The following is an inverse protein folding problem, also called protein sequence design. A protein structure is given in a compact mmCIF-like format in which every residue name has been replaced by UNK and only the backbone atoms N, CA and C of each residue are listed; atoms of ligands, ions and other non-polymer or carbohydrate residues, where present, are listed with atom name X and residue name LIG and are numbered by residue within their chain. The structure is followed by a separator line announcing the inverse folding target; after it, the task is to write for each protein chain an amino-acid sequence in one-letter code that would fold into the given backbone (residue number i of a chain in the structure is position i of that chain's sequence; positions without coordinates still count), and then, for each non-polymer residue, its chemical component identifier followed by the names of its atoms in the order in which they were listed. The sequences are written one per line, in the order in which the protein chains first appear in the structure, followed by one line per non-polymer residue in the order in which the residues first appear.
data_IF_747917377071
#
_entry.id   IF_747917377071
#
_cell.length_a   1.000
_cell.length_b   1.000
_cell.length_c   1.000
_cell.angle_alpha   90.00
_cell.angle_beta   90.00
_cell.angle_gamma   90.00
#
_symmetry.space_group_name_H-M   'P 1'
#
loop_
_entity.id
_entity.type
_entity.pdbx_description
1 polymer ?
#
# COMPACT_ATOMS: atom_id res chain seq x y z
N UNK A 1 24.28 -28.10 -10.25
CA UNK A 1 24.36 -28.66 -11.39
C UNK A 1 25.59 -29.17 -12.41
N UNK A 2 26.05 -27.82 -12.42
CA UNK A 2 27.79 -28.16 -13.50
C UNK A 2 28.35 -29.69 -12.47
N UNK A 3 28.29 -29.73 -10.93
CA UNK A 3 29.20 -30.68 -10.61
C UNK A 3 28.66 -31.71 -10.82
N UNK A 4 27.53 -32.03 -10.26
CA UNK A 4 26.55 -33.26 -10.50
C UNK A 4 26.92 -33.74 -11.56
N UNK A 5 26.62 -33.00 -12.55
CA UNK A 5 26.73 -33.89 -14.44
C UNK A 5 27.98 -33.91 -14.51
N UNK A 6 28.83 -33.36 -13.97
CA UNK A 6 30.24 -33.70 -14.21
C UNK A 6 30.40 -35.44 -13.25
N UNK A 7 30.33 -35.40 -12.52
CA UNK A 7 30.65 -36.53 -11.68
C UNK A 7 29.93 -37.34 -12.10
N UNK A 8 28.74 -37.43 -12.65
CA UNK A 8 27.66 -38.39 -13.51
C UNK A 8 28.37 -39.07 -14.71
N UNK A 9 29.06 -37.95 -15.30
CA UNK A 9 29.75 -38.33 -16.56
C UNK A 9 31.27 -39.28 -16.71
N UNK A 10 31.45 -39.09 -15.45
CA UNK A 10 32.71 -39.74 -14.84
C UNK A 10 32.44 -41.20 -14.37
N UNK A 11 30.96 -41.34 -14.08
CA UNK A 11 30.58 -42.30 -13.40
C UNK A 11 30.35 -43.53 -14.88
N UNK A 12 29.63 -42.59 -15.38
CA UNK A 12 29.33 -43.35 -16.79
C UNK A 12 30.64 -43.77 -17.79
N UNK A 13 31.84 -42.64 -17.87
CA UNK A 13 32.45 -43.06 -18.61
C UNK A 13 33.52 -44.04 -17.52
N UNK A 14 33.63 -44.48 -16.07
CA UNK A 14 34.03 -45.72 -15.70
C UNK A 14 33.24 -47.07 -15.90
N UNK A 15 32.27 -46.65 -15.90
CA UNK A 15 31.55 -47.91 -15.96
C UNK A 15 31.14 -48.47 -17.40
N UNK A 16 31.48 -47.69 -18.46
CA UNK A 16 32.03 -48.20 -19.72
C UNK A 16 32.73 -48.38 -19.85
N UNK A 17 34.43 -48.47 -19.26
CA UNK A 17 35.80 -48.93 -18.93
C UNK A 17 35.86 -50.35 -18.47
N UNK A 18 34.88 -50.22 -16.83
CA UNK A 18 35.03 -51.85 -16.60
C UNK A 18 34.12 -52.93 -17.75
N UNK A 19 32.94 -52.22 -18.86
CA UNK A 19 32.33 -53.15 -19.48
C UNK A 19 33.26 -53.75 -20.45
N UNK A 20 34.27 -52.45 -20.78
CA UNK A 20 35.32 -53.19 -21.83
C UNK A 20 36.34 -53.87 -21.42
N UNK A 21 36.73 -53.81 -20.21
CA UNK A 21 37.80 -54.98 -19.77
C UNK A 21 37.24 -56.17 -19.32
N UNK A 22 35.90 -56.04 -18.36
CA UNK A 22 35.41 -56.89 -18.11
C UNK A 22 34.27 -57.36 -18.91
N UNK A 23 34.00 -58.44 -19.78
CA UNK A 23 32.72 -58.93 -20.59
C UNK A 23 32.35 -59.44 -19.93
N UNK A 24 31.43 -58.88 -18.53
CA UNK A 24 30.64 -59.52 -17.28
C UNK A 24 28.90 -58.77 -18.09
N UNK A 25 28.00 -60.07 -17.93
CA UNK A 25 26.67 -58.90 -18.18
C UNK A 25 26.23 -58.14 -17.17
N UNK A 26 26.50 -58.23 -15.57
CA UNK A 26 26.54 -57.43 -14.78
C UNK A 26 26.61 -55.73 -15.01
N UNK A 27 28.20 -55.35 -16.10
CA UNK A 27 28.79 -54.18 -15.86
C UNK A 27 27.64 -53.53 -17.09
N UNK A 28 27.55 -54.33 -18.07
CA UNK A 28 26.52 -54.03 -19.05
C UNK A 28 25.21 -53.40 -18.62
N UNK A 29 24.48 -54.33 -17.73
CA UNK A 29 23.11 -54.27 -17.08
C UNK A 29 23.74 -52.85 -16.54
N UNK A 30 24.27 -52.76 -15.69
CA UNK A 30 24.92 -51.55 -15.21
C UNK A 30 24.76 -50.24 -15.89
N UNK A 31 25.54 -50.39 -16.98
CA UNK A 31 25.40 -48.99 -17.43
C UNK A 31 24.19 -48.49 -18.02
N UNK A 32 23.07 -49.90 -19.15
CA UNK A 32 21.96 -49.83 -19.35
C UNK A 32 21.37 -48.99 -18.39
N UNK A 33 21.67 -49.39 -16.76
CA UNK A 33 20.26 -48.80 -16.09
C UNK A 33 20.44 -47.23 -15.70
N UNK A 34 22.26 -47.00 -15.95
CA UNK A 34 22.71 -45.34 -15.36
C UNK A 34 22.44 -44.29 -16.91
N UNK A 35 21.85 -45.15 -17.84
CA UNK A 35 21.70 -44.43 -19.12
C UNK A 35 19.72 -44.33 -19.08
N UNK A 36 19.12 -45.28 -18.60
CA UNK A 36 17.76 -45.32 -19.00
C UNK A 36 17.17 -44.57 -17.44
N UNK A 37 17.70 -44.86 -16.41
CA UNK A 37 17.39 -44.06 -15.10
C UNK A 37 17.13 -42.63 -15.57
N UNK A 38 18.38 -42.03 -15.82
CA UNK A 38 17.99 -40.26 -15.90
C UNK A 38 17.14 -39.83 -17.70
N UNK A 39 17.20 -40.55 -18.29
CA UNK A 39 16.21 -40.42 -19.52
C UNK A 39 14.38 -40.79 -19.15
N UNK A 40 14.32 -41.58 -18.18
CA UNK A 40 12.91 -41.82 -17.63
C UNK A 40 12.86 -40.50 -16.72
N UNK A 41 13.71 -40.17 -15.63
CA UNK A 41 13.52 -38.87 -15.18
C UNK A 41 13.68 -37.37 -15.75
N UNK A 42 14.51 -37.49 -16.77
CA UNK A 42 14.17 -36.23 -17.84
C UNK A 42 12.66 -36.17 -18.33
N UNK A 43 12.33 -37.26 -18.82
CA UNK A 43 10.82 -37.40 -19.36
C UNK A 43 9.38 -36.89 -18.38
N UNK A 44 9.34 -37.63 -17.24
CA UNK A 44 9.01 -37.60 -16.15
C UNK A 44 9.49 -35.79 -15.86
N UNK A 45 10.16 -35.30 -15.34
CA UNK A 45 10.74 -34.09 -15.24
C UNK A 45 9.58 -32.80 -15.81
N UNK A 46 10.10 -32.86 -17.66
CA UNK A 46 9.36 -32.41 -18.09
C UNK A 46 7.58 -32.25 -18.50
N UNK A 47 7.37 -33.47 -18.42
CA UNK A 47 5.53 -34.08 -17.97
C UNK A 47 5.56 -32.64 -16.47
N UNK A 48 6.45 -33.02 -15.72
CA UNK A 48 5.93 -32.07 -14.59
C UNK A 48 6.06 -30.72 -14.37
N UNK A 49 7.03 -30.50 -14.84
CA UNK A 49 7.63 -28.98 -15.24
C UNK A 49 6.05 -28.08 -15.79
N UNK A 50 5.60 -28.59 -16.94
CA UNK A 50 4.81 -28.60 -17.85
C UNK A 50 3.36 -28.67 -16.94
N UNK A 51 3.02 -29.34 -16.27
CA UNK A 51 1.99 -29.81 -15.34
C UNK A 51 2.13 -28.50 -13.67
N UNK A 52 2.87 -27.77 -13.66
CA UNK A 52 2.98 -26.90 -12.70
C UNK A 52 2.17 -25.44 -13.14
N UNK A 53 1.38 -25.32 -11.84
CA UNK A 53 0.22 -23.99 -11.64
C UNK A 53 1.00 -23.54 -10.71
N UNK A 54 1.09 -22.16 -10.91
CA UNK A 54 1.47 -21.54 -9.25
C UNK A 54 0.55 -20.40 -8.85
N UNK A 55 0.29 -19.95 -8.09
CA UNK A 55 -0.55 -19.39 -7.23
C UNK A 55 0.10 -18.49 -6.10
N UNK A 56 0.11 -17.16 -6.13
CA UNK A 56 0.38 -16.06 -5.62
C UNK A 56 -0.60 -15.45 -4.23
N UNK A 57 -0.57 -15.32 -3.16
CA UNK A 57 -1.53 -14.84 -2.38
C UNK A 57 -0.68 -14.27 -1.02
N UNK A 58 -1.37 -13.34 -0.86
CA UNK A 58 -0.95 -12.65 0.67
C UNK A 58 -1.89 -12.35 1.65
N UNK A 59 -1.59 -13.07 2.74
CA UNK A 59 -2.95 -12.73 3.22
C UNK A 59 -3.43 -11.10 4.09
N UNK A 60 -2.56 -10.21 4.10
CA UNK A 60 -2.04 -9.42 4.66
C UNK A 60 -2.22 -8.35 3.46
N UNK A 61 -3.44 -7.58 3.23
CA UNK A 61 -3.00 -6.61 2.29
C UNK A 61 -3.04 -5.10 2.27
N UNK A 62 -2.75 -5.06 3.83
CA UNK A 62 -2.59 -3.49 4.12
C UNK A 62 -1.52 -3.78 5.14
N UNK A 63 0.22 -2.85 5.16
CA UNK A 63 0.77 -3.29 6.13
C UNK A 63 1.64 -1.97 6.10
N UNK A 64 2.65 -1.38 7.32
CA UNK A 64 3.06 -0.50 7.49
C UNK A 64 4.42 -0.83 7.15
N UNK A 65 5.51 0.33 6.74
CA UNK A 65 6.90 0.11 6.49
C UNK A 65 7.97 -0.37 7.60
N UNK A 66 8.76 -1.63 7.44
CA UNK A 66 9.08 -2.47 8.40
C UNK A 66 8.39 -3.36 9.35
N UNK A 67 7.47 -3.31 9.31
CA UNK A 67 6.50 -4.69 9.16
C UNK A 67 7.15 -6.09 8.42
N UNK A 68 6.67 -7.09 9.10
CA UNK A 68 7.19 -8.30 8.17
C UNK A 68 6.09 -8.91 7.54
N UNK A 69 6.30 -9.36 6.42
CA UNK A 69 4.99 -9.55 5.37
C UNK A 69 5.46 -11.11 4.84
N UNK A 70 4.19 -11.66 5.06
CA UNK A 70 4.33 -13.22 4.32
C UNK A 70 3.95 -13.19 3.43
N UNK A 71 4.72 -13.42 2.13
CA UNK A 71 4.24 -14.02 0.67
C UNK A 71 4.21 -15.39 0.59
N UNK A 72 2.79 -16.24 0.33
CA UNK A 72 2.49 -17.55 0.25
C UNK A 72 2.53 -17.85 -1.20
N UNK A 73 3.59 -18.47 -1.75
CA UNK A 73 3.50 -19.23 -2.69
C UNK A 73 2.65 -20.63 -2.51
N UNK A 74 1.82 -21.08 -3.35
CA UNK A 74 1.10 -21.86 -3.59
C UNK A 74 1.58 -22.90 -5.02
N UNK A 75 2.29 -23.79 -4.92
CA UNK A 75 2.79 -24.32 -6.29
C UNK A 75 1.68 -25.82 -6.41
N UNK A 76 0.91 -25.93 -7.27
CA UNK A 76 0.05 -27.37 -7.91
C UNK A 76 0.53 -27.67 -9.09
N UNK A 77 0.91 -28.86 -8.86
CA UNK A 77 1.02 -29.98 -9.97
C UNK A 77 -0.15 -30.50 -10.75
N UNK A 78 -0.47 -30.22 -11.63
CA UNK A 78 -1.42 -31.17 -12.18
C UNK A 78 -1.27 -33.05 -12.23
N UNK A 79 0.06 -33.33 -12.58
CA UNK A 79 0.64 -34.67 -12.34
C UNK A 79 1.19 -35.27 -10.86
N UNK A 80 1.25 -35.93 -10.58
CA UNK A 80 1.40 -36.63 -9.12
C UNK A 80 3.13 -37.05 -9.03
N UNK A 81 3.49 -36.62 -10.13
CA UNK A 81 5.10 -36.76 -10.43
C UNK A 81 6.17 -35.23 -9.54
N UNK A 82 6.85 -35.56 -8.70
CA UNK A 82 7.34 -34.79 -7.70
C UNK A 82 8.55 -34.27 -8.50
N UNK A 83 8.51 -32.87 -8.39
CA UNK A 83 9.29 -32.04 -8.83
C UNK A 83 10.77 -32.16 -7.95
N UNK A 84 11.92 -31.84 -8.14
CA UNK A 84 13.03 -32.09 -7.29
C UNK A 84 13.17 -30.61 -6.69
N UNK A 85 14.53 -29.58 -6.33
CA UNK A 85 14.41 -28.55 -5.85
C UNK A 85 13.75 -27.49 -6.90
N UNK A 86 13.22 -26.38 -6.43
CA UNK A 86 12.41 -25.50 -6.70
C UNK A 86 12.97 -24.58 -6.06
N UNK A 87 13.14 -23.36 -6.94
CA UNK A 87 13.66 -22.02 -6.73
C UNK A 87 12.92 -20.99 -6.94
N UNK A 88 12.68 -19.88 -6.40
CA UNK A 88 11.58 -19.05 -6.64
C UNK A 88 12.33 -17.55 -6.66
N UNK A 89 11.97 -16.77 -7.70
CA UNK A 89 12.26 -15.43 -7.92
C UNK A 89 11.22 -14.92 -7.94
N UNK A 90 11.01 -13.41 -6.91
CA UNK A 90 10.18 -12.74 -6.51
C UNK A 90 10.45 -11.53 -6.59
N UNK A 91 9.89 -10.54 -7.54
CA UNK A 91 10.18 -9.51 -7.42
C UNK A 91 9.26 -8.46 -7.11
N UNK A 92 10.13 -7.80 -6.17
CA UNK A 92 9.11 -6.21 -5.91
C UNK A 92 9.22 -4.69 -5.89
N UNK A 93 8.06 -4.49 -6.89
CA UNK A 93 8.00 -3.08 -7.53
C UNK A 93 7.04 -2.13 -6.94
N UNK A 94 7.37 -0.63 -6.72
CA UNK A 94 6.74 0.10 -6.45
C UNK A 94 5.98 0.86 -7.09
N UNK A 95 4.82 1.19 -7.42
CA UNK A 95 3.66 1.31 -8.73
C UNK A 95 4.49 2.69 -9.11
N UNK A 96 4.52 3.62 -8.19
CA UNK A 96 5.01 4.77 -8.51
C UNK A 96 6.43 5.51 -8.65
N UNK A 97 6.91 4.27 -8.65
CA UNK A 97 9.14 5.00 -8.70
C UNK A 97 9.23 5.30 -9.88
N UNK A 98 10.08 6.05 -10.22
CA UNK A 98 10.17 6.68 -11.61
C UNK A 98 11.63 4.89 -11.47
N UNK A 99 11.84 4.49 -12.48
CA UNK A 99 12.97 3.48 -12.54
C UNK A 99 12.21 2.20 -12.41
N UNK A 100 12.90 0.99 -13.08
CA UNK A 100 12.16 -0.14 -12.73
C UNK A 100 13.05 -1.11 -11.65
N UNK A 101 12.84 -0.19 -10.45
CA UNK A 101 14.35 -0.68 -9.99
C UNK A 101 13.22 -1.55 -8.72
N UNK A 102 13.64 -3.10 -8.82
CA UNK A 102 13.00 -4.34 -8.39
C UNK A 102 13.55 -4.97 -7.15
N UNK A 103 12.98 -5.02 -6.03
CA UNK A 103 13.84 -5.62 -4.98
C UNK A 103 13.40 -7.28 -5.52
N UNK A 104 14.84 -7.94 -5.36
CA UNK A 104 14.79 -9.31 -5.70
C UNK A 104 15.00 -9.90 -4.34
N UNK A 105 13.87 -11.16 -3.94
CA UNK A 105 13.52 -11.88 -3.40
C UNK A 105 13.83 -13.84 -3.75
N UNK A 106 14.84 -14.26 -3.17
CA UNK A 106 14.44 -15.53 -3.54
C UNK A 106 14.13 -16.53 -2.46
N UNK A 107 13.02 -17.63 -3.01
CA UNK A 107 12.88 -18.63 -1.98
C UNK A 107 13.00 -20.19 -2.48
N UNK A 108 13.46 -20.74 -1.58
CA UNK A 108 13.43 -22.38 -1.61
C UNK A 108 12.09 -23.03 -1.60
N UNK A 109 11.81 -23.62 -2.70
CA UNK A 109 10.63 -25.19 -2.42
C UNK A 109 10.99 -26.18 -2.01
N UNK A 110 10.33 -26.85 -1.48
CA UNK A 110 10.08 -28.20 -1.04
C UNK A 110 9.40 -29.11 -2.11
N UNK A 111 9.39 -30.33 -2.34
CA UNK A 111 8.63 -31.16 -3.35
C UNK A 111 7.26 -31.99 -2.75
N UNK A 112 6.17 -31.12 -2.54
CA UNK A 112 4.93 -31.94 -2.69
C UNK A 112 4.01 -32.17 -3.08
N UNK A 113 2.89 -32.66 -3.68
CA UNK A 113 1.72 -32.41 -4.48
C UNK A 113 0.98 -31.42 -4.45
N UNK A 114 0.80 -30.87 -3.10
CA UNK A 114 0.61 -28.83 -2.97
C UNK A 114 1.41 -28.62 -1.83
N UNK A 115 2.48 -27.55 -2.39
CA UNK A 115 3.20 -26.77 -1.34
C UNK A 115 2.46 -25.64 -1.57
N UNK A 116 2.87 -25.12 -0.39
CA UNK A 116 3.27 -23.51 0.32
C UNK A 116 4.32 -23.34 0.23
N UNK A 117 4.70 -22.46 -0.13
CA UNK A 117 6.70 -21.83 0.38
C UNK A 117 5.82 -20.64 1.32
N UNK A 118 6.93 -20.38 2.11
CA UNK A 118 6.67 -18.78 2.30
C UNK A 118 7.99 -17.69 2.35
N UNK A 119 7.81 -16.76 1.53
CA UNK A 119 8.93 -15.98 1.68
C UNK A 119 8.65 -14.39 2.53
N UNK A 120 9.27 -13.97 3.34
CA UNK A 120 9.11 -13.43 4.43
C UNK A 120 9.71 -12.05 3.56
N UNK A 121 9.57 -10.96 3.74
CA UNK A 121 10.39 -9.74 3.32
C UNK A 121 9.38 -8.17 3.80
N UNK A 122 10.02 -7.12 4.44
CA UNK A 122 9.68 -6.16 4.85
C UNK A 122 10.02 -4.78 4.36
N UNK A 123 8.77 -4.57 4.01
CA UNK A 123 8.76 -3.11 3.00
C UNK A 123 9.23 -1.76 3.85
N UNK A 124 10.04 -1.53 2.95
CA UNK A 124 10.76 0.02 3.44
C UNK A 124 10.32 1.54 3.18
N UNK A 125 9.27 1.32 2.47
CA UNK A 125 8.75 2.40 1.58
C UNK A 125 7.41 2.33 1.71
N UNK A 126 6.54 3.67 1.60
CA UNK A 126 5.28 4.18 1.48
C UNK A 126 4.58 3.55 -0.34
N UNK A 127 3.55 3.11 -0.52
CA UNK A 127 3.11 3.01 -1.75
C UNK A 127 2.61 1.42 -1.83
N UNK A 128 2.21 1.15 -3.35
CA UNK A 128 1.82 -0.03 -3.48
C UNK A 128 2.80 -0.63 -4.29
N UNK A 129 2.83 -1.78 -3.64
CA UNK A 129 4.21 -2.54 -4.05
C UNK A 129 2.80 -3.61 -4.97
N UNK A 130 3.62 -3.79 -6.09
CA UNK A 130 3.21 -5.23 -7.01
C UNK A 130 4.79 -5.89 -6.57
N UNK A 131 4.07 -7.20 -5.91
CA UNK A 131 5.33 -8.68 -5.83
C UNK A 131 4.38 -9.43 -6.85
N UNK A 132 5.56 -10.02 -7.86
CA UNK A 132 5.49 -10.54 -9.27
C UNK A 132 6.39 -11.85 -9.06
N UNK A 133 5.95 -13.32 -9.72
CA UNK A 133 6.59 -14.23 -9.24
C UNK A 133 7.34 -14.08 -11.10
N UNK A 134 8.46 -13.55 -11.23
CA UNK A 134 9.60 -13.23 -11.99
C UNK A 134 10.26 -14.84 -13.28
N UNK A 135 10.82 -15.57 -11.82
CA UNK A 135 11.59 -16.76 -12.77
C UNK A 135 11.11 -17.89 -11.75
N UNK A 136 10.85 -18.86 -12.02
CA UNK A 136 11.15 -20.39 -11.27
C UNK A 136 12.34 -20.87 -11.77
N UNK A 137 13.18 -21.82 -11.15
CA UNK A 137 14.05 -22.92 -11.08
C UNK A 137 13.64 -24.08 -10.80
N UNK A 138 13.60 -25.06 -11.69
CA UNK A 138 13.31 -26.24 -11.45
C UNK A 138 14.20 -27.20 -11.29
N UNK A 139 14.33 -28.09 -10.62
CA UNK A 139 15.31 -29.42 -10.98
C UNK A 139 14.57 -30.52 -10.93
N UNK A 140 15.55 -31.82 -11.42
CA UNK A 140 14.83 -32.87 -11.40
C UNK A 140 15.50 -33.57 -10.53
N UNK A 141 14.94 -34.43 -9.65
CA UNK A 141 15.64 -35.18 -8.35
C UNK A 141 17.15 -35.63 -8.36
N UNK A 142 17.40 -36.02 -9.75
CA UNK A 142 18.87 -36.83 -9.57
C UNK A 142 19.53 -34.73 -9.70
N UNK A 143 19.38 -33.80 -9.95
CA UNK A 143 19.91 -32.78 -10.06
C UNK A 143 20.60 -32.61 -11.71
N UNK A 144 20.56 -33.23 -12.75
CA UNK A 144 20.94 -33.40 -13.79
C UNK A 144 20.15 -32.36 -14.94
N UNK A 145 19.37 -32.53 -14.65
CA UNK A 145 18.11 -31.73 -15.72
C UNK A 145 17.62 -30.00 -14.80
N UNK A 146 17.42 -29.07 -15.38
CA UNK A 146 16.90 -28.18 -14.85
C UNK A 146 16.46 -27.13 -15.91
N UNK A 147 15.22 -26.83 -15.44
CA UNK A 147 14.62 -25.92 -16.39
C UNK A 147 13.97 -24.55 -15.96
N UNK A 148 13.84 -23.10 -16.49
CA UNK A 148 13.70 -21.79 -15.96
C UNK A 148 12.29 -21.56 -16.75
N UNK A 149 11.47 -21.25 -15.97
CA UNK A 149 9.90 -21.09 -16.40
C UNK A 149 9.68 -19.23 -16.06
N UNK A 150 8.96 -18.92 -16.95
CA UNK A 150 8.00 -17.53 -16.22
C UNK A 150 7.17 -18.31 -16.29
N UNK A 151 6.39 -16.95 -15.02
CA UNK A 151 5.03 -17.59 -14.68
C UNK A 151 4.48 -16.16 -14.51
N UNK A 152 3.15 -15.63 -14.63
CA UNK A 152 2.41 -14.34 -14.48
C UNK A 152 1.60 -14.85 -13.65
N UNK A 153 2.03 -14.59 -12.64
CA UNK A 153 1.34 -13.82 -11.38
C UNK A 153 1.49 -12.71 -10.34
N UNK A 154 0.28 -11.60 -10.21
CA UNK A 154 0.96 -10.57 -9.57
C UNK A 154 0.17 -10.50 -8.27
N UNK A 155 0.21 -9.88 -7.85
CA UNK A 155 -0.40 -9.13 -6.32
C UNK A 155 -0.34 -8.20 -6.03
N UNK A 156 -0.99 -7.37 -5.37
CA UNK A 156 -0.83 -5.84 -4.69
C UNK A 156 -0.92 -5.54 -2.93
N UNK A 157 -0.25 -4.99 -2.61
CA UNK A 157 0.45 -4.95 -1.03
C UNK A 157 0.18 -3.56 -1.10
N UNK A 158 -0.65 -2.40 -0.60
CA UNK A 158 -0.82 -1.19 0.28
C UNK A 158 0.35 -1.26 1.57
N UNK A 159 1.31 -0.38 1.35
CA UNK A 159 1.99 0.00 2.42
C UNK A 159 1.51 1.47 2.69
N UNK A 160 1.07 1.34 3.98
CA UNK A 160 0.40 2.47 4.15
C UNK A 160 1.61 3.42 5.21
N UNK A 161 1.72 4.65 5.56
CA UNK A 161 2.40 5.55 6.32
C UNK A 161 1.89 5.30 7.72
N UNK A 162 2.67 5.44 8.37
CA UNK A 162 2.27 5.13 10.02
C UNK A 162 2.06 6.70 10.10
N UNK A 163 1.09 6.82 10.66
CA UNK A 163 0.19 8.71 11.44
C UNK A 163 0.76 8.82 12.76
N UNK A 164 2.01 10.52 12.55
CA UNK A 164 2.20 10.82 13.38
C UNK A 164 1.28 11.01 14.37
N UNK A 165 1.39 11.06 15.52
CA UNK A 165 0.35 11.42 16.32
C UNK A 165 0.70 12.13 17.31
N UNK A 166 -0.09 13.59 17.27
CA UNK A 166 0.21 14.75 18.65
C UNK A 166 0.62 13.89 19.75
N UNK A 167 1.38 14.70 20.26
CA UNK A 167 1.91 14.46 21.87
C UNK A 167 1.19 14.86 22.69
N UNK A 168 0.45 15.49 22.50
CA UNK A 168 -0.93 15.96 23.47
C UNK A 168 -2.36 15.14 23.90
N UNK A 169 -2.49 14.43 22.30
CA UNK A 169 -3.40 13.01 22.46
C UNK A 169 -2.74 11.88 22.92
N UNK A 170 -1.67 11.75 22.78
CA UNK A 170 -1.06 10.72 24.19
C UNK A 170 -1.20 11.13 25.51
N UNK A 171 -1.33 12.44 26.17
CA UNK A 171 -1.32 12.94 27.29
C UNK A 171 -2.94 12.83 27.86
N UNK A 172 -3.83 13.01 26.68
CA UNK A 172 -5.48 13.32 26.54
C UNK A 172 -6.11 12.13 26.51
N UNK A 173 -5.35 10.80 26.04
CA UNK A 173 -6.46 9.69 25.71
C UNK A 173 -6.50 9.41 27.39
N UNK A 174 -5.44 9.18 28.34
CA UNK A 174 -5.44 8.96 29.88
C UNK A 174 -6.36 9.91 30.31
N UNK A 175 -7.22 11.15 30.05
CA UNK A 175 -7.61 11.97 31.20
C UNK A 175 -9.33 11.99 30.46
N UNK A 176 -9.01 11.88 29.29
CA UNK A 176 -10.48 11.68 28.21
C UNK A 176 -11.81 10.08 28.81
N UNK A 177 -11.07 9.29 29.07
CA UNK A 177 -11.70 8.40 29.77
C UNK A 177 -12.26 8.49 31.12
N UNK A 178 -12.08 9.72 31.84
CA UNK A 178 -12.94 9.89 32.79
C UNK A 178 -13.89 10.61 32.44
N UNK A 179 -14.33 11.90 31.12
CA UNK A 179 -15.00 12.80 31.24
C UNK A 179 -16.01 12.19 30.19
N UNK A 180 -16.22 11.06 29.64
CA UNK A 180 -17.07 10.57 28.75
C UNK A 180 -18.47 10.21 29.41
N UNK A 181 -18.53 10.36 30.98
CA UNK A 181 -19.94 9.77 31.80
C UNK A 181 -20.64 11.15 31.74
N UNK A 182 -20.83 12.54 31.65
CA UNK A 182 -21.31 13.26 31.99
C UNK A 182 -21.45 14.46 31.09
N UNK A 183 -21.57 14.06 29.36
CA UNK A 183 -22.38 15.33 28.14
C UNK A 183 -23.56 13.89 28.01
N UNK A 184 -24.57 13.97 28.38
CA UNK A 184 -25.36 13.88 27.79
C UNK A 184 -25.96 15.28 27.17
N UNK A 185 -25.88 14.96 26.06
CA UNK A 185 -26.09 16.26 24.68
C UNK A 185 -27.53 17.06 25.05
N UNK A 186 -27.62 18.28 25.67
CA UNK A 186 -28.80 18.57 25.13
C UNK A 186 -28.38 19.50 23.36
N UNK A 187 -29.17 19.11 22.69
CA UNK A 187 -28.88 19.39 21.32
C UNK A 187 -29.55 20.91 21.38
N UNK A 188 -28.32 21.91 21.29
CA UNK A 188 -28.26 23.56 21.30
C UNK A 188 -27.15 23.32 19.92
N UNK A 189 -27.82 23.13 18.87
CA UNK A 189 -27.61 24.09 17.81
C UNK A 189 -27.62 25.43 17.89
N UNK A 190 -26.14 26.02 17.52
CA UNK A 190 -26.20 27.75 17.75
C UNK A 190 -27.45 28.54 17.60
N UNK A 191 -28.03 29.05 18.25
CA UNK A 191 -28.82 29.96 17.92
C UNK A 191 -28.41 31.05 17.29
N UNK A 192 -28.50 31.57 16.21
CA UNK A 192 -27.46 32.16 15.52
C UNK A 192 -28.19 33.52 15.75
N UNK A 193 -29.57 34.04 15.63
CA UNK A 193 -30.18 35.28 15.91
C UNK A 193 -31.39 35.11 16.48
N UNK A 194 -32.18 35.83 17.26
CA UNK A 194 -33.65 35.62 17.32
C UNK A 194 -34.46 36.82 16.11
N UNK A 195 -35.10 35.89 15.48
CA UNK A 195 -36.03 37.31 14.89
C UNK A 195 -37.78 37.12 14.59
N UNK A 196 -38.38 38.43 14.52
CA UNK A 196 -40.23 37.74 14.38
C UNK A 196 -40.68 37.00 13.58
N UNK A 197 -41.91 36.36 14.27
CA UNK A 197 -42.06 35.22 13.09
C UNK A 197 -42.78 35.94 12.25
N UNK A 198 -42.72 34.78 10.60
CA UNK A 198 -43.46 35.69 9.31
C UNK A 198 -43.64 34.52 9.33
N UNK A 199 -45.60 34.46 8.25
CA UNK A 199 -45.74 33.39 7.93
C UNK A 199 -44.91 32.29 6.76
N UNK A 200 -45.13 31.29 7.14
CA UNK A 200 -43.99 30.40 6.32
C UNK A 200 -42.90 29.78 7.08
N UNK A 201 -42.87 30.25 8.41
CA UNK A 201 -41.78 29.84 9.23
C UNK A 201 -42.20 28.42 9.88
N UNK A 202 -41.24 27.72 10.54
CA UNK A 202 -41.48 26.18 10.91
C UNK A 202 -41.93 26.58 12.23
N UNK A 203 -43.41 26.13 12.96
CA UNK A 203 -43.54 26.40 14.13
C UNK A 203 -42.57 25.48 14.95
N UNK A 204 -41.83 24.50 15.49
CA UNK A 204 -41.02 23.68 15.65
C UNK A 204 -39.65 24.77 16.38
N UNK A 205 -39.57 26.14 15.76
CA UNK A 205 -38.30 27.10 15.56
C UNK A 205 -39.41 28.09 16.64
N UNK A 206 -40.12 28.18 17.11
CA UNK A 206 -40.56 29.27 17.40
C UNK A 206 -39.95 28.96 19.17
N UNK A 207 -39.36 30.51 19.79
CA UNK A 207 -38.97 30.51 21.20
C UNK A 207 -40.22 30.45 22.24
N UNK A 208 -40.62 29.64 22.38
CA UNK A 208 -41.84 29.57 23.39
C UNK A 208 -41.59 30.62 24.68
N UNK A 209 -40.42 30.69 25.42
CA UNK A 209 -40.66 31.14 26.77
C UNK A 209 -40.23 32.63 26.52
N UNK A 210 -39.12 33.12 25.36
CA UNK A 210 -39.06 34.55 24.95
C UNK A 210 -40.49 35.23 24.20
N UNK A 211 -41.16 34.30 23.35
CA UNK A 211 -42.47 34.61 22.90
C UNK A 211 -43.53 35.24 23.58
N UNK A 212 -43.33 34.28 25.06
CA UNK A 212 -44.29 35.12 26.30
C UNK A 212 -44.11 35.77 26.89
N UNK A 213 -42.79 36.14 26.86
CA UNK A 213 -42.64 37.61 27.63
C UNK A 213 -42.79 39.02 26.67
N UNK A 214 -42.34 38.60 25.68
CA UNK A 214 -42.49 39.76 24.24
C UNK A 214 -43.71 39.87 23.89
N UNK A 215 -44.95 38.98 24.62
CA UNK A 215 -46.07 38.86 22.82
C UNK A 215 -46.21 38.92 21.85
N UNK A 216 -44.80 38.82 21.37
CA UNK A 216 -44.92 38.55 19.94
C UNK A 216 -44.09 36.68 19.49
N UNK A 217 -44.34 36.21 18.60
CA UNK A 217 -43.76 34.79 18.25
C UNK A 217 -42.71 35.46 17.70
N UNK A 218 -41.84 34.72 18.66
CA UNK A 218 -40.04 34.93 18.26
C UNK A 218 -39.68 33.52 17.77
N UNK A 219 -38.76 33.41 16.46
CA UNK A 219 -38.13 31.77 16.05
C UNK A 219 -36.61 32.43 15.80
N UNK A 220 -36.22 30.80 16.14
CA UNK A 220 -35.15 30.80 16.60
C UNK A 220 -34.26 30.58 15.31
N UNK A 221 -33.58 31.63 14.48
CA UNK A 221 -32.84 31.19 13.03
C UNK A 221 -31.26 30.55 13.62
N UNK A 222 -31.59 29.14 12.83
CA UNK A 222 -30.61 28.11 13.15
C UNK A 222 -29.42 28.83 11.55
N UNK A 223 -27.84 28.65 12.10
CA UNK A 223 -27.34 28.38 10.86
C UNK A 223 -27.23 27.46 10.49
N UNK A 224 -27.07 27.75 9.33
CA UNK A 224 -26.54 27.06 8.29
C UNK A 224 -25.12 26.45 8.78
N UNK A 225 -24.89 25.27 9.30
CA UNK A 225 -23.62 25.04 9.42
C UNK A 225 -22.70 24.69 8.02
N UNK A 226 -21.76 25.84 7.88
CA UNK A 226 -21.59 25.74 7.10
C UNK A 226 -19.78 24.69 7.03
N UNK A 227 -20.39 23.64 6.63
CA UNK A 227 -19.41 22.13 6.78
C UNK A 227 -18.18 22.88 5.99
N UNK A 228 -17.12 23.74 6.88
CA UNK A 228 -16.10 24.18 6.86
C UNK A 228 -15.04 22.94 6.53
N UNK A 229 -14.79 22.24 4.99
CA UNK A 229 -13.90 21.11 5.28
C UNK A 229 -12.57 21.83 4.77
N UNK A 230 -11.56 21.33 5.58
CA UNK A 230 -10.07 21.15 5.09
C UNK A 230 -9.91 20.62 4.37
N UNK A 231 -9.06 21.23 3.19
CA UNK A 231 -8.41 21.00 2.29
C UNK A 231 -6.35 20.55 2.57
N UNK A 232 -6.01 19.42 2.29
CA UNK A 232 -4.73 18.82 1.87
C UNK A 232 -4.66 19.01 0.68
N UNK A 233 -3.84 20.04 -0.23
CA UNK A 233 -3.25 19.50 -1.25
C UNK A 233 -1.96 18.86 -1.37
N UNK A 234 -1.98 17.90 -2.24
CA UNK A 234 -0.78 17.05 -2.14
C UNK A 234 0.09 16.89 -2.93
N UNK A 235 1.33 17.34 -2.89
CA UNK A 235 2.42 17.43 -4.46
C UNK A 235 2.97 16.06 -4.72
N UNK A 236 2.44 15.54 -5.59
CA UNK A 236 3.13 14.41 -6.16
C UNK A 236 4.01 14.36 -7.22
N UNK A 237 4.74 15.78 -7.54
CA UNK A 237 5.99 16.10 -8.77
C UNK A 237 6.79 15.14 -8.29
N UNK A 238 7.11 15.07 -9.74
CA UNK A 238 8.64 13.82 -9.66
C UNK A 238 9.59 14.74 -10.01
N UNK A 239 10.08 13.91 -8.26
CA UNK A 239 11.34 14.78 -7.93
C UNK A 239 12.93 13.79 -8.75
N UNK A 240 13.93 14.52 -9.28
CA UNK A 240 14.59 13.98 -10.30
C UNK A 240 16.12 13.71 -9.18
N UNK A 241 15.54 13.03 -8.05
CA UNK A 241 16.50 12.99 -6.97
C UNK A 241 17.02 11.08 -6.29
N UNK A 242 18.09 11.13 -5.95
CA UNK A 242 18.52 9.60 -6.03
C UNK A 242 17.93 9.45 -4.16
N UNK A 243 17.07 10.43 -3.65
CA UNK A 243 15.80 10.63 -2.46
C UNK A 243 14.76 10.53 -2.93
N UNK A 244 14.57 10.15 -3.92
CA UNK A 244 12.83 10.48 -4.24
C UNK A 244 11.96 9.23 -3.40
N UNK A 245 12.24 8.01 -3.37
CA UNK A 245 11.58 7.39 -2.25
C UNK A 245 11.13 7.85 -0.64
N UNK A 246 12.17 8.11 -0.27
CA UNK A 246 12.39 8.65 1.32
C UNK A 246 11.57 10.36 1.47
N UNK A 247 11.78 11.41 0.23
CA UNK A 247 10.69 11.98 0.17
C UNK A 247 9.41 12.18 -0.01
N UNK A 248 9.17 10.86 -0.91
CA UNK A 248 7.77 10.59 -1.36
C UNK A 248 6.56 10.12 0.14
N UNK A 249 7.76 9.29 0.65
CA UNK A 249 7.43 8.23 2.54
C UNK A 249 7.36 9.41 3.04
N UNK A 250 8.07 10.72 3.36
CA UNK A 250 7.61 11.61 4.18
C UNK A 250 6.19 12.35 3.25
N UNK A 251 6.08 12.80 2.55
CA UNK A 251 4.65 13.51 2.24
C UNK A 251 3.56 12.18 2.27
N UNK A 252 3.70 11.34 2.18
CA UNK A 252 2.62 10.63 2.64
C UNK A 252 2.73 10.43 3.71
N UNK A 253 3.35 10.42 4.59
CA UNK A 253 3.46 10.25 5.94
C UNK A 253 2.59 11.62 6.50
N UNK A 254 3.23 12.83 6.39
CA UNK A 254 2.64 14.20 6.28
C UNK A 254 1.21 14.16 6.49
N UNK A 255 0.56 13.70 5.25
CA UNK A 255 -0.56 13.58 4.28
C UNK A 255 -1.43 12.79 5.48
N UNK A 256 -0.99 11.87 5.84
CA UNK A 256 -1.56 10.61 6.49
C UNK A 256 -1.93 11.12 8.10
N UNK A 257 -0.67 11.97 8.70
CA UNK A 257 -0.57 12.13 10.40
C UNK A 257 -2.08 14.08 10.37
N UNK A 258 -1.69 14.60 9.37
CA UNK A 258 -2.42 15.77 9.32
C UNK A 258 -4.12 15.35 8.96
N UNK A 259 -4.18 14.22 8.06
CA UNK A 259 -5.64 13.76 8.11
C UNK A 259 -6.16 13.37 8.98
N UNK A 260 -5.13 12.24 9.63
CA UNK A 260 -5.83 11.38 11.19
C UNK A 260 -6.32 12.46 12.25
N UNK A 261 -5.02 13.61 12.00
CA UNK A 261 -5.50 14.54 13.07
C UNK A 261 -6.99 15.31 13.09
N UNK A 262 -6.91 16.00 11.61
CA UNK A 262 -8.53 15.99 11.87
C UNK A 262 -9.87 15.74 11.58
N UNK A 263 -9.44 14.00 11.13
CA UNK A 263 -10.62 12.47 11.13
C UNK A 263 -10.68 12.98 13.24
N UNK A 264 -9.78 12.65 14.08
CA UNK A 264 -9.82 12.30 15.33
C UNK A 264 -10.48 13.80 16.33
N UNK A 265 -10.51 14.85 15.35
CA UNK A 265 -11.15 15.79 15.90
C UNK A 265 -12.75 16.06 14.78
N UNK A 266 -13.21 15.19 14.03
CA UNK A 266 -14.54 15.26 14.09
C UNK A 266 -14.23 16.46 12.43
N UNK A 267 -13.46 17.26 12.47
CA UNK A 267 -13.09 17.50 11.18
C UNK A 267 -13.46 17.01 9.91
N UNK A 268 -14.62 17.43 8.60
CA UNK A 268 -14.18 16.74 7.28
C UNK A 268 -13.49 17.12 6.70
N UNK A 269 -12.51 16.61 5.89
CA UNK A 269 -11.53 16.70 5.30
C UNK A 269 -11.15 15.91 3.67
N UNK A 270 -10.86 17.14 2.95
CA UNK A 270 -10.58 16.80 1.44
C UNK A 270 -9.49 16.66 0.75
N UNK A 271 -8.40 15.58 0.55
CA UNK A 271 -7.46 15.19 0.07
C UNK A 271 -7.42 15.62 -1.64
N UNK A 272 -6.88 16.15 -2.05
CA UNK A 272 -6.61 17.16 -3.49
C UNK A 272 -5.54 16.52 -3.74
N UNK A 273 -5.02 15.82 -5.34
CA UNK A 273 -4.28 15.56 -5.72
C UNK A 273 -4.48 15.73 -7.19
N UNK A 274 -3.37 16.15 -8.12
CA UNK A 274 -3.19 16.34 -9.29
C UNK A 274 -2.93 15.16 -10.33
N UNK A 275 -3.62 13.78 -11.45
CA UNK A 275 -3.56 12.45 -12.20
C UNK A 275 -2.67 13.14 -13.01
N UNK A 276 -1.71 13.06 -13.35
CA UNK A 276 -1.08 13.27 -14.79
C UNK A 276 -1.45 12.44 -16.17
N UNK A 277 -1.82 11.28 -15.69
CA UNK A 277 -2.58 10.88 -16.66
C UNK A 277 -3.98 11.29 -16.77
N UNK A 278 -4.50 11.54 -16.08
CA UNK A 278 -6.18 11.83 -16.47
C UNK A 278 -6.12 13.19 -16.65
N UNK A 279 -5.41 14.18 -16.93
CA UNK A 279 -5.59 15.15 -16.87
C UNK A 279 -6.60 16.06 -16.07
N UNK A 280 -6.47 15.41 -14.89
CA UNK A 280 -7.48 16.38 -13.69
C UNK A 280 -7.05 16.32 -11.98
N UNK A 281 -7.64 16.42 -11.51
CA UNK A 281 -7.97 16.33 -10.38
C UNK A 281 -8.91 15.52 -9.13
N UNK A 282 -7.86 15.32 -8.54
CA UNK A 282 -8.97 13.83 -7.88
C UNK A 282 -8.90 14.08 -6.51
N UNK A 283 -10.37 14.35 -6.21
CA UNK A 283 -10.70 14.65 -4.60
C UNK A 283 -11.24 13.11 -3.93
N UNK A 284 -10.72 13.39 -2.33
CA UNK A 284 -10.53 12.56 -1.67
C UNK A 284 -11.07 13.05 -0.87
N UNK A 285 -13.16 12.70 -0.30
CA UNK A 285 -13.55 12.70 1.05
C UNK A 285 -12.81 11.66 1.77
N UNK A 286 -12.96 12.35 3.14
CA UNK A 286 -12.42 11.71 4.20
C UNK A 286 -13.24 12.21 5.80
N UNK A 287 -14.03 11.17 6.37
CA UNK A 287 -14.86 11.62 7.30
C UNK A 287 -14.27 10.70 8.44
N UNK A 288 -14.11 9.48 7.99
CA UNK A 288 -13.34 8.57 9.40
C UNK A 288 -11.92 7.67 8.94
N UNK A 289 -11.56 7.22 10.22
CA UNK A 289 -10.28 6.54 9.89
C UNK A 289 -10.32 5.26 8.63
N UNK A 290 -11.70 4.55 8.45
CA UNK A 290 -11.68 3.76 7.14
C UNK A 290 -11.52 4.51 5.56
N UNK A 291 -12.10 5.22 5.83
CA UNK A 291 -11.65 6.46 4.67
C UNK A 291 -10.35 7.07 4.39
N UNK A 292 -9.87 7.34 5.26
CA UNK A 292 -9.01 7.67 5.35
C UNK A 292 -7.74 6.84 4.80
N UNK A 293 -7.67 5.77 5.48
CA UNK A 293 -6.75 4.25 5.05
C UNK A 293 -7.22 4.36 2.94
N UNK A 294 -8.63 3.94 2.85
CA UNK A 294 -9.00 3.95 1.28
C UNK A 294 -8.32 5.28 0.47
N UNK A 295 -8.45 6.98 0.98
CA UNK A 295 -7.79 7.78 0.40
C UNK A 295 -6.68 7.79 0.10
N UNK A 296 -5.71 7.17 1.44
CA UNK A 296 -4.41 6.91 1.07
C UNK A 296 -3.95 5.50 0.00
N UNK A 297 -4.34 4.61 0.17
CA UNK A 297 -4.86 3.65 -0.79
C UNK A 297 -4.79 3.83 -2.41
N UNK A 298 -6.02 5.01 -2.83
CA UNK A 298 -6.35 5.50 -3.81
C UNK A 298 -5.36 6.96 -4.42
N UNK A 299 -4.62 7.68 -3.55
CA UNK A 299 -3.74 8.61 -3.24
C UNK A 299 -2.05 7.95 -3.94
N UNK A 300 -1.70 6.99 -3.28
CA UNK A 300 -0.86 6.34 -3.75
C UNK A 300 -1.20 5.54 -5.04
N UNK A 301 -2.11 5.69 -5.60
CA UNK A 301 -2.14 4.75 -6.76
C UNK A 301 -2.41 5.80 -7.92
N UNK A 302 -2.15 6.82 -7.10
CA UNK A 302 -2.35 8.20 -8.80
C UNK A 302 -0.66 8.60 -8.88
N UNK A 303 -0.68 8.55 -10.47
CA UNK A 303 0.82 8.15 -11.02
C UNK A 303 1.31 9.77 -10.46
N UNK A 304 2.96 9.92 -10.09
CA UNK A 304 3.58 11.14 -10.46
C UNK A 304 3.58 11.53 -11.65
N UNK A 305 3.82 12.98 -11.45
CA UNK A 305 3.94 13.66 -12.80
C UNK A 305 5.05 15.20 -12.61
N UNK A 306 5.52 15.51 -13.81
CA UNK A 306 6.18 17.00 -13.29
C UNK A 306 4.98 17.87 -13.33
N UNK A 307 5.45 19.00 -12.38
CA UNK A 307 4.09 19.96 -12.08
C UNK A 307 3.09 19.56 -11.55
N UNK A 308 2.82 18.27 -10.74
CA UNK A 308 1.65 17.81 -10.06
C UNK A 308 1.28 18.45 -8.99
N UNK A 309 1.90 19.28 -8.54
CA UNK A 309 2.04 20.20 -7.21
C UNK A 309 1.56 21.57 -7.68
N UNK A 310 1.99 22.26 -8.83
CA UNK A 310 1.41 23.19 -9.26
C UNK A 310 0.04 23.18 -9.94
N UNK A 311 -0.27 22.43 -10.49
CA UNK A 311 -1.43 21.59 -11.46
C UNK A 311 -2.96 21.57 -10.26
N UNK A 312 -2.23 20.60 -9.16
CA UNK A 312 -3.02 20.64 -7.59
C UNK A 312 -3.37 22.10 -7.01
N UNK A 313 -2.48 23.35 -7.01
CA UNK A 313 -2.65 24.18 -6.45
C UNK A 313 -3.57 25.07 -7.25
N UNK A 314 -3.17 25.54 -8.49
CA UNK A 314 -3.99 26.22 -9.24
C UNK A 314 -5.76 25.68 -9.45
N UNK A 315 -5.94 24.55 -9.50
CA UNK A 315 -7.05 23.94 -9.44
C UNK A 315 -7.73 24.42 -7.85
N UNK A 316 -7.27 24.39 -6.69
CA UNK A 316 -7.71 24.79 -5.44
C UNK A 316 -8.44 26.31 -5.39
N UNK A 317 -7.07 27.15 -5.89
CA UNK A 317 -6.81 28.43 -6.40
C UNK A 317 -8.74 28.82 -7.18
N UNK A 318 -8.56 28.22 -7.94
CA UNK A 318 -10.07 28.62 -9.28
C UNK A 318 -11.38 27.97 -8.55
N UNK A 319 -11.16 26.70 -7.72
CA UNK A 319 -12.29 26.24 -7.63
C UNK A 319 -12.89 26.37 -5.92
N UNK A 320 -11.89 25.86 -5.02
CA UNK A 320 -12.31 26.05 -4.03
C UNK A 320 -12.06 27.26 -2.92
N UNK A 321 -10.73 27.72 -3.34
CA UNK A 321 -10.90 28.80 -2.69
C UNK A 321 -11.74 30.28 -2.57
N UNK A 322 -12.85 29.67 -3.73
CA UNK A 322 -14.40 30.60 -3.47
C UNK A 322 -14.72 30.60 -2.59
N UNK A 323 -14.97 29.01 -2.08
CA UNK A 323 -15.92 28.65 -0.98
C UNK A 323 -15.21 29.15 0.31
N UNK A 324 -14.05 29.89 0.54
CA UNK A 324 -13.49 30.62 1.61
C UNK A 324 -12.44 29.53 2.39
N UNK A 325 -12.57 27.83 2.08
CA UNK A 325 -11.64 27.18 2.33
C UNK A 325 -10.48 27.01 2.74
N UNK A 326 -9.70 27.20 3.57
CA UNK A 326 -8.67 27.12 4.21
C UNK A 326 -7.77 25.68 3.65
N UNK A 327 -6.78 25.70 2.84
CA UNK A 327 -5.71 24.77 2.62
C UNK A 327 -4.41 24.56 3.63
N UNK A 328 -3.70 23.44 2.91
CA UNK A 328 -2.81 22.91 3.23
C UNK A 328 -1.91 22.30 2.30
N UNK A 329 -0.72 22.66 1.75
CA UNK A 329 0.05 22.32 0.80
C UNK A 329 1.07 21.49 1.05
N UNK A 330 0.93 20.32 1.25
CA UNK A 330 2.43 19.27 1.68
C UNK A 330 3.00 19.20 0.53
N UNK A 331 4.68 19.40 0.34
CA UNK A 331 5.21 19.31 -0.78
C UNK A 331 6.96 18.89 0.05
N UNK A 332 7.09 18.09 -0.91
CA UNK A 332 9.00 17.84 -0.73
C UNK A 332 9.53 18.85 -1.29
N UNK A 333 8.98 19.36 -2.00
CA UNK A 333 10.02 20.77 -2.94
C UNK A 333 10.44 22.18 -2.67
N UNK A 334 10.45 22.83 -3.02
CA UNK A 334 10.45 24.54 -3.37
C UNK A 334 9.39 24.53 -4.13
N UNK A 335 8.31 25.15 -3.28
CA UNK A 335 6.96 25.56 -3.66
C UNK A 335 6.57 27.28 -2.61
N UNK A 336 6.59 28.40 -3.64
CA UNK A 336 6.18 29.50 -3.10
C UNK A 336 5.01 29.80 -3.42
N UNK A 337 4.02 29.96 -2.79
CA UNK A 337 2.44 30.77 -3.10
C UNK A 337 2.33 31.38 -1.12
N UNK A 338 1.85 32.57 -1.87
CA UNK A 338 1.63 33.45 -0.26
C UNK A 338 -0.24 33.10 0.19
N UNK A 339 -0.72 32.38 -0.91
CA UNK A 339 -2.25 31.90 -0.63
C UNK A 339 -2.63 30.82 -0.20
N UNK A 340 -2.03 29.97 0.30
CA UNK A 340 -2.01 28.78 0.85
C UNK A 340 -0.96 28.41 1.67
N UNK A 341 -0.54 28.16 2.86
CA UNK A 341 -0.05 27.48 4.04
C UNK A 341 0.63 26.29 3.51
N UNK A 342 2.12 26.35 2.74
CA UNK A 342 3.14 25.52 2.50
C UNK A 342 3.61 24.78 3.96
N UNK A 343 3.32 23.25 3.67
CA UNK A 343 3.85 22.68 4.80
C UNK A 343 5.20 21.46 3.28
N UNK A 344 6.38 22.46 4.01
CA UNK A 344 8.21 21.69 3.38
C UNK A 344 7.89 20.27 4.42
N UNK A 345 8.31 18.87 3.73
CA UNK A 345 8.17 17.74 4.90
C UNK A 345 10.06 17.87 5.10
N UNK A 346 10.80 18.38 4.38
CA UNK A 346 12.16 18.58 4.71
C UNK A 346 12.63 19.32 6.06
N UNK A 347 11.65 20.52 5.79
CA UNK A 347 11.94 22.00 6.51
C UNK A 347 11.59 21.50 8.39
N UNK A 348 10.50 21.10 7.97
CA UNK A 348 9.58 21.03 9.12
C UNK A 348 9.52 20.10 10.04
N UNK A 349 9.67 19.76 11.46
CA UNK A 349 9.89 18.77 12.15
C UNK A 349 8.24 18.22 11.89
N UNK A 350 7.82 17.33 11.82
CA UNK A 350 6.67 16.71 11.62
C UNK A 350 5.87 16.77 12.55
N UNK A 351 6.18 16.08 14.20
CA UNK A 351 5.38 16.56 15.11
C UNK A 351 5.28 17.65 15.74
N UNK A 352 6.33 18.85 15.69
CA UNK A 352 5.71 20.31 16.00
C UNK A 352 5.17 20.74 15.13
N UNK A 353 4.45 20.53 13.85
CA UNK A 353 3.62 20.90 13.11
C UNK A 353 2.34 20.17 13.56
N UNK A 354 2.31 19.04 14.18
CA UNK A 354 0.94 18.40 14.22
C UNK A 354 0.25 18.88 15.59
N UNK A 355 1.85 19.16 16.49
CA UNK A 355 0.78 20.06 17.79
C UNK A 355 0.62 21.60 17.51
N UNK A 356 1.30 21.66 16.62
CA UNK A 356 0.49 23.69 16.35
C UNK A 356 -0.74 23.83 15.47
N UNK A 357 -0.87 22.57 14.75
CA UNK A 357 -2.10 22.24 13.94
C UNK A 357 -3.55 21.75 14.66
N UNK A 358 -2.88 21.19 16.04
CA UNK A 358 -4.04 20.75 16.93
C UNK A 358 -4.21 22.15 18.10
N UNK A 359 -3.57 22.88 18.19
CA UNK A 359 -3.97 24.30 18.99
C UNK A 359 -4.96 25.05 18.02
N UNK A 360 -4.92 24.81 16.56
CA UNK A 360 -5.74 25.79 15.97
C UNK A 360 -7.23 25.04 15.39
N UNK A 361 -7.31 23.76 16.06
CA UNK A 361 -9.09 23.33 15.81
C UNK A 361 -9.16 23.64 16.92
#
# INVERSE_FOLDING_TARGET
MRKRRLLYIVCLLGVFWLNVIYVEYQFFLLLVLLIVVPAISGVLFELAANGLKLYLNIPQKEVHPGQLVTVCIKAVNRHVIFLGKQQFQIGVAYLNTPGNEKEMLQCDGVTEKVQQTMAEFSPKHCGIAQIDIEKVFLQDYLGLIGTQKNFRGSCQLAVLPEPVLSTRIRTGMEKQQEYRYSAVADDDSDILDLRAFRPGDNLNHIHWNLSLRTDDLIVRQYGEQIDVKKVILVDLSILNTAQYRSRMDAVYTAVASIANLYVENEVNTLILAWNGQKQSAEYLEVHNRTELNRAMIRLMQIPCSSRAGEHAAAVYLKDIEAQGQQALFVTAGSYENNKVRIVNVEKIQLQELIDELWEKI
#
